data_IF_613221480740
#
_entry.id   IF_613221480740
#
_cell.length_a   1.000
_cell.length_b   1.000
_cell.length_c   1.000
_cell.angle_alpha   90.00
_cell.angle_beta   90.00
_cell.angle_gamma   90.00
#
_symmetry.space_group_name_H-M   'P 1'
#
loop_
_entity.id
_entity.type
_entity.pdbx_description
1 polymer ?
#
# COMPACT_ATOMS: atom_id res chain seq x y z
N UNK A 1 -60.64 33.22 -1.92
CA UNK A 1 -60.11 33.26 -3.76
C UNK A 1 -59.23 34.07 -4.17
N UNK A 2 -59.30 34.94 -3.70
CA UNK A 2 -58.18 35.65 -4.30
C UNK A 2 -56.80 35.49 -4.38
N UNK A 3 -56.64 35.07 -3.07
CA UNK A 3 -55.00 34.63 -2.58
C UNK A 3 -54.57 32.99 -3.34
N UNK A 4 -55.49 32.45 -3.83
CA UNK A 4 -54.81 31.04 -4.72
C UNK A 4 -54.48 31.78 -6.40
N UNK A 5 -55.20 32.49 -6.77
CA UNK A 5 -54.75 32.98 -7.71
C UNK A 5 -53.47 33.80 -8.23
N UNK A 6 -52.50 34.11 -7.60
CA UNK A 6 -51.52 34.74 -7.59
C UNK A 6 -50.41 34.16 -7.99
N UNK A 7 -50.63 32.67 -7.35
CA UNK A 7 -49.35 31.95 -7.58
C UNK A 7 -49.84 30.25 -8.26
N UNK A 8 -50.85 29.97 -8.80
CA UNK A 8 -51.89 28.71 -9.21
C UNK A 8 -52.38 29.52 -10.75
N UNK A 9 -51.98 28.40 -11.41
CA UNK A 9 -52.89 28.45 -13.07
C UNK A 9 -54.00 27.64 -12.92
N UNK A 10 -55.11 29.20 -12.75
CA UNK A 10 -56.03 28.58 -13.05
C UNK A 10 -57.31 28.47 -14.09
N UNK A 11 -58.26 27.92 -14.49
CA UNK A 11 -59.13 27.71 -15.72
C UNK A 11 -60.33 26.78 -14.84
N UNK A 12 -61.41 27.48 -15.97
CA UNK A 12 -62.64 26.55 -15.64
C UNK A 12 -62.90 26.09 -17.00
N UNK A 13 -63.83 25.26 -16.96
CA UNK A 13 -64.58 24.27 -18.18
C UNK A 13 -65.81 23.77 -18.07
N UNK A 14 -66.22 23.87 -18.88
CA UNK A 14 -67.44 23.63 -18.85
C UNK A 14 -67.87 21.92 -19.09
N UNK A 15 -68.63 20.96 -19.07
CA UNK A 15 -68.83 19.52 -18.63
C UNK A 15 -68.30 18.90 -20.22
N UNK A 16 -68.71 19.82 -21.55
CA UNK A 16 -67.96 19.62 -22.59
C UNK A 16 -66.60 19.41 -22.67
N UNK A 17 -66.06 20.03 -21.62
CA UNK A 17 -64.41 20.30 -21.93
C UNK A 17 -63.96 21.33 -22.65
N UNK A 18 -65.04 22.49 -22.70
CA UNK A 18 -64.80 23.79 -23.33
C UNK A 18 -64.39 24.83 -22.31
N UNK A 19 -63.52 25.72 -22.58
CA UNK A 19 -63.13 26.57 -21.43
C UNK A 19 -63.63 27.81 -21.60
N UNK A 20 -64.24 28.03 -20.16
CA UNK A 20 -64.79 29.06 -19.99
C UNK A 20 -64.47 30.57 -19.55
N UNK A 21 -63.57 30.19 -18.82
CA UNK A 21 -62.57 31.14 -17.88
C UNK A 21 -61.35 30.94 -17.54
N UNK A 22 -60.47 32.00 -17.60
CA UNK A 22 -59.10 31.41 -17.15
C UNK A 22 -58.08 32.64 -15.87
N UNK A 23 -57.31 32.52 -15.17
CA UNK A 23 -56.79 33.56 -14.32
C UNK A 23 -55.46 34.56 -15.39
N UNK A 24 -55.48 35.83 -14.84
CA UNK A 24 -54.37 36.50 -15.51
C UNK A 24 -52.89 35.34 -15.67
N UNK A 25 -53.05 34.57 -14.75
CA UNK A 25 -51.37 33.83 -14.65
C UNK A 25 -51.38 32.90 -15.86
N UNK A 26 -52.38 32.21 -15.57
CA UNK A 26 -52.69 31.71 -17.40
C UNK A 26 -52.11 31.88 -18.51
N UNK A 27 -52.58 33.41 -18.80
CA UNK A 27 -52.58 34.66 -19.98
C UNK A 27 -51.57 35.03 -19.94
N UNK A 28 -50.65 35.08 -18.59
CA UNK A 28 -49.04 35.87 -18.41
C UNK A 28 -48.21 34.52 -18.90
N UNK A 29 -48.24 33.46 -18.55
CA UNK A 29 -47.89 32.06 -18.81
C UNK A 29 -48.13 31.64 -20.67
N UNK A 30 -48.80 31.80 -21.02
CA UNK A 30 -49.66 31.11 -22.37
C UNK A 30 -49.51 32.22 -23.03
N UNK A 31 -49.35 33.31 -23.03
CA UNK A 31 -49.80 34.67 -23.99
C UNK A 31 -51.17 34.70 -24.20
N UNK A 32 -51.17 35.31 -25.50
CA UNK A 32 -52.61 35.39 -25.72
C UNK A 32 -52.89 34.10 -25.98
N UNK A 33 -54.16 33.54 -25.98
CA UNK A 33 -54.71 32.11 -25.80
C UNK A 33 -55.50 32.40 -27.14
N UNK A 34 -54.89 32.16 -28.35
CA UNK A 34 -55.38 32.39 -29.58
C UNK A 34 -55.49 30.73 -30.51
N UNK A 35 -54.95 29.98 -29.96
CA UNK A 35 -55.31 29.25 -30.39
C UNK A 35 -55.95 27.78 -29.86
N UNK A 36 -56.70 27.39 -31.34
CA UNK A 36 -57.84 26.57 -31.04
C UNK A 36 -57.05 24.84 -29.69
N UNK A 37 -55.98 24.72 -29.65
CA UNK A 37 -55.43 24.17 -28.70
C UNK A 37 -55.99 24.01 -27.41
N UNK A 38 -56.12 25.17 -26.45
CA UNK A 38 -56.61 25.32 -25.01
C UNK A 38 -58.22 25.30 -25.06
N UNK A 39 -58.84 25.84 -26.30
CA UNK A 39 -60.38 25.72 -26.18
C UNK A 39 -60.98 24.66 -25.40
N UNK A 40 -60.55 23.29 -25.71
CA UNK A 40 -60.86 22.06 -25.26
C UNK A 40 -59.84 21.18 -24.72
N UNK A 41 -59.91 20.56 -23.72
CA UNK A 41 -59.44 20.48 -22.11
C UNK A 41 -58.87 18.44 -22.96
N UNK A 42 -59.70 18.08 -23.73
CA UNK A 42 -59.51 16.80 -24.11
C UNK A 42 -57.55 16.91 -25.01
N UNK A 43 -57.44 17.50 -26.00
CA UNK A 43 -56.19 17.32 -26.53
C UNK A 43 -55.18 17.20 -25.12
N UNK A 44 -55.27 18.27 -24.34
CA UNK A 44 -54.39 18.17 -23.21
C UNK A 44 -54.24 17.29 -22.24
N UNK A 45 -55.42 16.72 -21.29
CA UNK A 45 -55.49 15.86 -21.12
C UNK A 45 -55.02 14.45 -21.85
N UNK A 46 -54.84 14.10 -23.17
CA UNK A 46 -54.48 13.37 -23.80
C UNK A 46 -52.90 12.98 -23.78
N UNK A 47 -52.74 14.39 -23.91
CA UNK A 47 -50.62 14.97 -23.70
C UNK A 47 -50.35 14.28 -22.37
N UNK A 48 -50.95 14.44 -21.43
CA UNK A 48 -50.43 14.22 -20.14
C UNK A 48 -49.37 12.77 -19.92
N UNK A 49 -48.61 13.04 -19.39
CA UNK A 49 -47.18 12.20 -19.23
C UNK A 49 -47.71 11.03 -18.33
N UNK A 50 -48.56 9.90 -18.58
CA UNK A 50 -48.70 9.09 -17.46
C UNK A 50 -48.65 7.53 -18.18
N UNK A 51 -47.85 6.58 -17.30
CA UNK A 51 -47.98 5.26 -17.13
C UNK A 51 -49.19 4.46 -17.60
N UNK A 52 -50.59 5.70 -17.03
CA UNK A 52 -51.72 4.76 -17.21
C UNK A 52 -52.28 4.92 -18.38
N UNK A 53 -51.68 5.98 -19.51
CA UNK A 53 -52.40 6.82 -20.86
C UNK A 53 -51.76 5.19 -21.46
N UNK A 54 -50.58 4.90 -21.56
CA UNK A 54 -50.66 4.07 -22.21
C UNK A 54 -50.74 1.97 -22.54
N UNK A 55 -51.58 2.14 -21.21
CA UNK A 55 -53.17 0.86 -21.05
C UNK A 55 -53.94 1.25 -21.51
N UNK A 56 -54.32 2.87 -21.63
CA UNK A 56 -55.64 2.74 -21.75
C UNK A 56 -56.23 3.17 -23.82
N UNK A 57 -55.41 2.73 -24.95
CA UNK A 57 -55.55 2.73 -25.95
C UNK A 57 -56.42 4.43 -26.66
N UNK A 58 -56.25 5.44 -26.33
CA UNK A 58 -57.07 6.39 -26.91
C UNK A 58 -58.46 6.52 -25.74
N UNK A 59 -58.61 5.66 -25.04
CA UNK A 59 -59.82 6.10 -24.00
C UNK A 59 -59.45 7.12 -22.75
N UNK A 60 -58.02 7.17 -22.38
CA UNK A 60 -57.50 8.12 -21.67
C UNK A 60 -58.65 9.41 -21.15
N UNK A 61 -58.41 10.01 -21.82
CA UNK A 61 -59.28 11.17 -21.58
C UNK A 61 -60.82 11.02 -20.94
N UNK A 62 -61.73 10.23 -21.93
CA UNK A 62 -62.97 9.89 -21.27
C UNK A 62 -63.07 9.05 -20.09
N UNK A 63 -62.13 8.06 -19.64
CA UNK A 63 -61.70 7.79 -18.18
C UNK A 63 -61.35 8.28 -17.14
N UNK A 64 -60.63 9.38 -17.53
CA UNK A 64 -60.16 10.58 -16.63
C UNK A 64 -61.25 11.52 -16.36
N UNK A 65 -62.12 12.10 -17.49
CA UNK A 65 -63.26 12.86 -17.51
C UNK A 65 -64.62 12.41 -16.86
N UNK A 66 -64.84 11.19 -16.67
CA UNK A 66 -65.70 10.46 -16.20
C UNK A 66 -65.43 10.62 -14.94
N UNK A 67 -64.69 10.21 -14.44
CA UNK A 67 -64.36 10.14 -12.66
C UNK A 67 -64.48 11.63 -12.33
N UNK A 68 -64.07 12.83 -13.02
CA UNK A 68 -64.04 14.14 -12.61
C UNK A 68 -65.68 14.37 -12.58
N UNK A 69 -66.42 13.88 -13.51
CA UNK A 69 -67.81 14.08 -13.51
C UNK A 69 -68.75 13.55 -12.64
N UNK A 70 -67.86 12.42 -11.99
CA UNK A 70 -68.95 11.56 -11.03
C UNK A 70 -68.08 12.14 -9.48
N UNK A 71 -67.51 13.11 -9.81
CA UNK A 71 -67.36 14.18 -8.37
C UNK A 71 -65.75 13.64 -7.69
N UNK A 72 -65.11 12.34 -8.43
CA UNK A 72 -63.86 12.63 -8.12
C UNK A 72 -62.72 13.72 -8.44
N UNK A 73 -61.68 14.32 -8.12
CA UNK A 73 -60.79 15.17 -8.21
C UNK A 73 -59.40 14.38 -8.73
N UNK A 74 -58.91 15.03 -10.23
CA UNK A 74 -57.78 14.09 -10.76
C UNK A 74 -56.62 15.03 -10.58
N UNK A 75 -55.70 14.47 -10.42
CA UNK A 75 -54.34 15.43 -10.57
C UNK A 75 -53.15 14.83 -11.73
N UNK A 76 -52.95 15.73 -12.83
CA UNK A 76 -52.14 15.04 -14.31
C UNK A 76 -50.96 16.16 -13.90
N UNK A 77 -49.76 15.26 -14.44
CA UNK A 77 -48.98 15.93 -14.89
C UNK A 77 -48.65 16.26 -16.37
N UNK A 78 -49.00 17.41 -17.03
CA UNK A 78 -49.03 17.82 -18.17
C UNK A 78 -48.11 19.04 -18.97
N UNK A 79 -47.62 18.62 -19.88
CA UNK A 79 -46.26 18.50 -20.25
C UNK A 79 -47.02 19.93 -21.65
N UNK A 80 -46.76 20.92 -21.41
CA UNK A 80 -46.89 22.02 -22.62
C UNK A 80 -45.44 22.94 -23.31
N UNK A 81 -45.54 22.54 -24.46
CA UNK A 81 -44.76 23.02 -25.21
C UNK A 81 -44.53 24.31 -25.81
N UNK A 82 -44.00 25.14 -25.63
CA UNK A 82 -43.87 27.02 -25.56
C UNK A 82 -42.93 26.93 -27.03
N UNK A 83 -43.13 26.62 -27.94
CA UNK A 83 -41.62 26.44 -29.10
C UNK A 83 -40.56 25.93 -28.44
N UNK A 84 -39.50 26.41 -28.00
CA UNK A 84 -38.08 26.42 -27.56
C UNK A 84 -38.46 25.99 -26.59
N UNK A 85 -39.37 26.06 -25.49
CA UNK A 85 -39.50 25.60 -23.82
C UNK A 85 -40.33 24.94 -23.95
N UNK A 86 -40.42 23.66 -22.76
CA UNK A 86 -41.21 22.96 -22.26
C UNK A 86 -41.79 23.46 -20.59
N UNK A 87 -42.83 23.49 -20.65
CA UNK A 87 -43.53 23.42 -19.22
C UNK A 87 -44.12 22.15 -19.07
N UNK A 88 -43.76 22.14 -17.38
CA UNK A 88 -44.49 20.82 -17.06
C UNK A 88 -45.60 21.35 -15.53
N UNK A 89 -46.66 21.21 -15.89
CA UNK A 89 -47.70 21.57 -15.03
C UNK A 89 -48.24 20.40 -14.43
N UNK A 90 -48.02 20.29 -12.78
CA UNK A 90 -49.19 19.37 -12.02
C UNK A 90 -50.60 20.19 -12.03
N UNK A 91 -51.19 19.63 -12.72
CA UNK A 91 -52.81 19.63 -12.57
C UNK A 91 -53.73 19.32 -12.29
N UNK A 92 -54.53 19.83 -11.38
CA UNK A 92 -55.66 19.04 -10.21
C UNK A 92 -57.09 19.66 -11.33
N UNK A 93 -57.96 18.64 -11.18
CA UNK A 93 -59.02 19.11 -11.94
C UNK A 93 -60.23 18.36 -11.09
N UNK A 94 -60.81 19.38 -10.38
CA UNK A 94 -62.02 19.33 -9.44
C UNK A 94 -63.06 20.16 -9.92
N UNK A 95 -64.16 18.73 -9.75
CA UNK A 95 -65.53 19.08 -9.99
C UNK A 95 -66.04 20.11 -9.19
N UNK A 96 -67.12 21.15 -9.43
CA UNK A 96 -67.80 22.44 -8.87
C UNK A 96 -68.97 21.80 -9.24
N UNK A 97 -70.21 21.34 -7.89
CA UNK A 97 -71.15 21.21 -7.70
C UNK A 97 -72.35 22.40 -7.59
N UNK A 98 -73.79 22.01 -8.16
CA UNK A 98 -74.82 23.49 -8.58
C UNK A 98 -75.44 22.57 -6.94
N UNK A 99 -76.09 23.64 -6.78
CA UNK A 99 -77.08 23.19 -5.20
C UNK A 99 -78.09 22.27 -5.28
N UNK A 100 -78.07 21.29 -6.41
CA UNK A 100 -78.59 19.98 -6.45
C UNK A 100 -77.40 18.73 -6.00
N UNK A 101 -76.23 18.94 -5.92
CA UNK A 101 -75.21 18.29 -6.33
C UNK A 101 -74.53 17.32 -7.22
N UNK A 102 -75.21 18.32 -8.36
CA UNK A 102 -74.96 18.01 -9.75
C UNK A 102 -73.51 18.59 -10.20
N UNK A 103 -72.64 17.79 -10.61
CA UNK A 103 -71.43 18.87 -11.28
C UNK A 103 -71.56 19.77 -12.27
N UNK A 104 -71.45 20.43 -12.58
CA UNK A 104 -71.98 21.43 -12.76
C UNK A 104 -70.64 22.21 -14.06
N UNK A 105 -69.65 22.32 -13.23
CA UNK A 105 -68.41 22.52 -14.28
C UNK A 105 -67.18 22.22 -13.26
N UNK A 106 -65.67 22.15 -13.73
CA UNK A 106 -64.63 21.69 -13.98
C UNK A 106 -63.57 22.59 -13.79
N UNK A 107 -62.63 22.97 -12.27
CA UNK A 107 -61.98 23.35 -11.48
C UNK A 107 -60.52 23.01 -12.02
N UNK A 108 -59.91 23.50 -13.04
CA UNK A 108 -58.14 23.47 -13.28
C UNK A 108 -57.41 23.83 -12.64
N UNK A 109 -56.65 24.11 -11.50
CA UNK A 109 -55.81 24.56 -10.66
C UNK A 109 -54.18 23.43 -11.10
N UNK A 110 -53.69 24.70 -11.91
CA UNK A 110 -52.13 23.92 -12.39
C UNK A 110 -51.00 24.69 -11.15
N UNK A 111 -49.70 23.98 -11.02
CA UNK A 111 -48.55 24.05 -10.85
C UNK A 111 -47.60 24.20 -11.68
N UNK A 112 -46.87 24.98 -11.58
CA UNK A 112 -45.44 24.66 -12.50
C UNK A 112 -44.51 23.45 -12.13
N UNK A 113 -43.83 22.62 -12.56
CA UNK A 113 -43.27 21.84 -11.53
C UNK A 113 -41.89 21.59 -12.51
N UNK A 114 -41.54 22.42 -13.24
CA UNK A 114 -40.56 22.30 -14.69
C UNK A 114 -39.49 22.36 -13.60
N UNK A 115 -38.93 23.61 -12.79
CA UNK A 115 -37.64 23.87 -11.75
C UNK A 115 -37.61 22.47 -11.25
N UNK A 116 -38.86 21.88 -10.34
CA UNK A 116 -39.07 20.99 -9.57
C UNK A 116 -38.52 19.67 -10.38
N UNK A 117 -38.92 19.33 -11.35
CA UNK A 117 -38.23 18.21 -11.85
C UNK A 117 -37.04 17.66 -12.50
N UNK A 118 -36.62 19.23 -13.18
CA UNK A 118 -35.21 19.60 -13.41
C UNK A 118 -34.07 19.11 -12.36
N UNK A 119 -34.49 19.67 -11.32
CA UNK A 119 -33.44 19.65 -9.73
C UNK A 119 -33.53 17.65 -9.47
N UNK A 120 -35.11 17.55 -9.42
CA UNK A 120 -35.28 16.22 -8.80
C UNK A 120 -34.14 14.83 -9.89
N UNK A 121 -33.97 15.49 -11.82
CA UNK A 121 -33.37 14.83 -12.26
C UNK A 121 -32.05 14.77 -11.96
N UNK A 122 -31.71 15.86 -11.63
CA UNK A 122 -30.05 16.25 -11.13
C UNK A 122 -29.30 15.33 -9.65
N UNK A 123 -30.37 15.55 -8.47
CA UNK A 123 -30.23 14.39 -7.18
C UNK A 123 -30.53 12.95 -8.25
N UNK A 124 -31.49 12.68 -8.54
CA UNK A 124 -31.15 11.24 -9.54
C UNK A 124 -29.73 11.00 -9.67
N UNK A 125 -29.54 11.93 -10.95
CA UNK A 125 -27.98 11.38 -11.28
C UNK A 125 -26.79 11.91 -10.15
N UNK A 126 -26.77 12.40 -9.78
CA UNK A 126 -25.65 12.76 -8.34
C UNK A 126 -25.97 11.13 -7.36
N UNK A 127 -27.45 11.03 -7.53
CA UNK A 127 -27.34 9.47 -6.55
C UNK A 127 -26.69 8.31 -7.01
N UNK A 128 -26.94 8.42 -8.41
CA UNK A 128 -26.51 6.97 -8.99
C UNK A 128 -24.55 7.64 -9.59
N UNK A 129 -23.99 8.58 -9.43
CA UNK A 129 -22.57 8.84 -8.94
C UNK A 129 -22.42 8.51 -7.92
N UNK A 130 -23.24 9.04 -6.58
CA UNK A 130 -22.68 8.81 -5.15
C UNK A 130 -22.48 7.62 -5.20
N UNK A 131 -23.59 6.26 -5.63
CA UNK A 131 -23.69 5.01 -5.58
C UNK A 131 -22.36 4.27 -6.26
N UNK A 132 -21.73 4.98 -7.09
CA UNK A 132 -21.04 4.03 -8.11
C UNK A 132 -19.45 4.38 -7.09
N UNK A 133 -19.00 5.95 -6.71
CA UNK A 133 -18.11 5.85 -5.88
C UNK A 133 -17.79 5.18 -4.47
N UNK A 134 -19.39 5.03 -3.93
CA UNK A 134 -19.55 4.15 -2.28
C UNK A 134 -18.65 2.90 -3.27
N UNK A 135 -19.29 2.43 -4.19
CA UNK A 135 -18.67 0.43 -4.81
C UNK A 135 -17.55 0.72 -4.86
N UNK A 136 -16.60 1.65 -5.99
CA UNK A 136 -15.36 2.09 -5.49
C UNK A 136 -14.59 2.04 -4.45
N UNK A 137 -14.78 2.84 -3.15
CA UNK A 137 -14.44 3.75 -2.35
C UNK A 137 -14.21 1.83 -1.50
N UNK A 138 -15.59 1.01 -1.42
CA UNK A 138 -15.52 0.00 -0.92
C UNK A 138 -14.49 -0.91 -1.44
N UNK A 139 -13.90 -1.16 -2.72
CA UNK A 139 -13.42 -2.04 -3.17
C UNK A 139 -12.15 -1.60 -3.07
N UNK A 140 -11.65 -0.50 -3.11
CA UNK A 140 -10.35 0.31 -2.73
C UNK A 140 -10.10 -0.23 -0.60
N UNK A 141 -11.08 0.20 -0.13
CA UNK A 141 -11.23 -0.30 1.39
C UNK A 141 -10.86 -1.81 1.42
N UNK A 142 -10.94 -2.55 1.10
CA UNK A 142 -10.86 -4.24 0.66
C UNK A 142 -9.30 -4.27 0.39
N UNK A 143 -9.19 -4.01 -0.86
CA UNK A 143 -7.62 -4.06 -1.35
C UNK A 143 -6.50 -3.59 -0.30
N UNK A 144 -6.91 -2.40 0.43
CA UNK A 144 -6.09 -1.51 1.22
C UNK A 144 -5.95 -2.45 2.81
N UNK A 145 -6.59 -3.04 3.46
CA UNK A 145 -6.87 -3.91 4.16
C UNK A 145 -5.40 -5.03 3.88
N UNK A 146 -6.11 -5.79 2.61
CA UNK A 146 -5.41 -6.93 2.16
C UNK A 146 -3.39 -6.31 2.18
N UNK A 147 -3.11 -5.08 1.55
CA UNK A 147 -1.90 -4.54 1.59
C UNK A 147 -1.62 -4.40 3.29
N UNK A 148 -2.22 -3.71 3.76
CA UNK A 148 -1.43 -3.45 5.21
C UNK A 148 -1.33 -4.75 6.23
N UNK A 149 -2.48 -6.21 5.81
CA UNK A 149 -1.82 -7.43 6.22
C UNK A 149 -0.61 -7.52 6.09
N UNK A 150 -0.36 -7.62 4.19
CA UNK A 150 1.04 -8.05 3.87
C UNK A 150 2.70 -6.92 4.63
N UNK A 151 2.11 -6.06 4.14
CA UNK A 151 2.96 -4.74 5.39
C UNK A 151 3.41 -5.36 6.68
N UNK A 152 2.08 -5.98 7.51
CA UNK A 152 2.37 -6.40 8.83
C UNK A 152 3.31 -7.74 8.43
N UNK A 153 3.06 -8.36 8.16
CA UNK A 153 3.52 -10.04 8.10
C UNK A 153 5.36 -9.76 7.28
N UNK A 154 5.33 -8.64 6.34
CA UNK A 154 6.65 -8.32 5.67
C UNK A 154 7.63 -7.43 7.18
N UNK A 155 6.92 -6.71 8.06
CA UNK A 155 7.42 -5.81 9.35
C UNK A 155 7.80 -6.87 10.30
N UNK A 156 7.17 -7.97 10.34
CA UNK A 156 7.01 -8.92 11.41
C UNK A 156 9.07 -10.03 11.19
N UNK A 157 8.87 -10.51 9.89
CA UNK A 157 9.89 -11.39 9.43
C UNK A 157 10.76 -10.13 9.29
N UNK A 158 10.74 -9.46 9.05
CA UNK A 158 12.08 -7.87 9.09
C UNK A 158 12.62 -7.83 10.55
N UNK A 159 11.90 -7.38 11.63
CA UNK A 159 12.82 -7.77 12.64
C UNK A 159 12.88 -9.10 13.17
N UNK A 160 12.62 -9.92 12.79
CA UNK A 160 13.09 -11.30 12.96
C UNK A 160 14.32 -11.38 12.69
N UNK A 161 14.67 -11.05 11.11
CA UNK A 161 15.79 -11.31 10.61
C UNK A 161 16.81 -10.27 11.30
N UNK A 162 16.49 -9.36 11.54
CA UNK A 162 17.17 -7.78 12.62
C UNK A 162 17.79 -8.23 13.48
N UNK A 163 16.54 -9.42 14.46
CA UNK A 163 17.08 -10.03 15.67
C UNK A 163 17.77 -11.27 15.17
N UNK A 164 18.04 -11.96 14.52
CA UNK A 164 18.53 -13.09 14.09
C UNK A 164 20.36 -12.62 13.45
N UNK A 165 20.13 -11.14 12.58
CA UNK A 165 21.92 -10.50 12.36
C UNK A 165 22.28 -10.36 13.66
N UNK A 166 21.69 -9.34 14.66
CA UNK A 166 22.38 -8.83 15.93
C UNK A 166 22.72 -10.34 16.71
N UNK A 167 21.88 -11.36 17.22
CA UNK A 167 22.38 -12.42 18.05
C UNK A 167 23.90 -12.80 17.06
N UNK A 168 23.77 -13.11 15.86
CA UNK A 168 25.04 -13.41 15.30
C UNK A 168 26.40 -12.08 15.20
N UNK A 169 25.96 -11.18 14.77
CA UNK A 169 27.30 -10.24 15.18
C UNK A 169 27.36 -10.25 16.81
N UNK A 170 26.70 -10.19 17.84
CA UNK A 170 27.47 -10.09 19.19
C UNK A 170 28.42 -11.47 19.00
N UNK A 171 27.56 -12.31 18.76
CA UNK A 171 28.60 -13.84 18.99
C UNK A 171 29.57 -13.88 17.91
N UNK A 172 30.21 -13.14 17.13
CA UNK A 172 30.99 -13.09 16.32
C UNK A 172 31.65 -11.93 17.25
N UNK A 173 31.65 -11.16 17.60
CA UNK A 173 32.46 -10.44 18.37
C UNK A 173 33.19 -10.91 19.54
N UNK A 174 31.89 -11.57 19.69
CA UNK A 174 32.56 -12.49 21.20
C UNK A 174 33.68 -13.62 20.85
N UNK A 175 33.76 -14.51 19.25
CA UNK A 175 35.04 -15.20 18.76
C UNK A 175 35.87 -14.63 18.33
N UNK A 176 35.86 -13.36 18.30
CA UNK A 176 36.59 -12.63 17.84
C UNK A 176 37.84 -12.34 18.72
N UNK A 177 36.96 -11.68 19.74
CA UNK A 177 37.86 -10.99 21.07
C UNK A 177 38.40 -12.41 21.60
N UNK A 178 37.97 -13.91 21.42
CA UNK A 178 38.52 -14.88 22.00
C UNK A 178 39.70 -15.34 21.22
N UNK A 179 39.65 -15.08 19.54
CA UNK A 179 40.53 -15.55 19.06
C UNK A 179 42.27 -14.50 18.79
N UNK A 180 41.54 -13.27 19.23
CA UNK A 180 42.47 -12.28 19.60
C UNK A 180 43.20 -12.37 20.89
N UNK A 181 42.79 -12.77 21.55
CA UNK A 181 43.51 -13.05 23.08
C UNK A 181 43.91 -14.03 22.80
N UNK A 182 43.95 -15.36 22.28
CA UNK A 182 44.73 -16.56 21.99
C UNK A 182 45.85 -16.37 21.40
N UNK A 183 45.78 -15.38 20.66
CA UNK A 183 46.83 -15.03 19.16
C UNK A 183 47.78 -14.20 19.79
N UNK A 184 47.39 -13.17 20.76
CA UNK A 184 48.00 -12.27 21.79
C UNK A 184 49.11 -13.09 22.72
N UNK A 185 48.42 -14.15 22.94
CA UNK A 185 49.18 -14.99 24.08
C UNK A 185 50.00 -15.92 23.71
N UNK A 186 49.96 -16.07 22.30
CA UNK A 186 50.97 -16.94 21.04
C UNK A 186 52.23 -16.48 20.85
N UNK A 187 51.57 -14.81 20.39
CA UNK A 187 52.58 -14.26 20.13
C UNK A 187 53.51 -13.60 20.84
N UNK A 188 53.17 -13.06 22.15
CA UNK A 188 53.71 -12.60 23.38
C UNK A 188 54.86 -14.59 23.71
N UNK A 189 54.25 -15.16 23.96
CA UNK A 189 55.01 -16.59 23.74
C UNK A 189 56.33 -17.05 22.92
N UNK A 190 55.68 -16.45 21.62
CA UNK A 190 56.89 -16.98 20.14
C UNK A 190 58.09 -15.53 20.78
N UNK A 191 57.56 -14.09 21.15
CA UNK A 191 58.50 -13.50 21.47
C UNK A 191 59.49 -13.64 22.61
N UNK A 192 59.05 -14.43 23.52
CA UNK A 192 60.04 -15.25 25.03
C UNK A 192 60.83 -15.86 24.38
N UNK A 193 60.08 -17.10 23.73
CA UNK A 193 61.24 -18.00 23.03
C UNK A 193 62.23 -17.47 22.46
N UNK A 194 61.94 -16.21 21.16
CA UNK A 194 63.02 -15.41 20.53
C UNK A 194 64.14 -15.19 21.55
N UNK A 195 63.72 -14.02 22.45
CA UNK A 195 64.90 -13.62 23.32
C UNK A 195 65.72 -14.88 24.27
N UNK A 196 64.55 -15.97 24.46
CA UNK A 196 65.69 -16.76 25.44
C UNK A 196 66.95 -17.56 24.35
N UNK A 197 66.37 -18.25 23.33
CA UNK A 197 67.21 -18.10 21.98
C UNK A 197 68.29 -17.95 21.54
N UNK A 198 68.18 -16.15 21.55
CA UNK A 198 69.20 -15.44 21.07
C UNK A 198 70.12 -14.89 22.08
N UNK A 199 69.96 -14.72 23.10
CA UNK A 199 70.68 -13.88 24.10
C UNK A 199 70.95 -15.05 25.53
N UNK A 200 70.07 -15.95 25.76
CA UNK A 200 70.11 -16.49 27.11
C UNK A 200 70.67 -18.06 26.96
N UNK A 201 70.78 -18.81 25.72
CA UNK A 201 71.49 -19.86 24.55
C UNK A 201 72.31 -19.59 24.07
N UNK A 202 72.63 -18.36 23.50
CA UNK A 202 73.75 -18.12 22.92
C UNK A 202 74.89 -18.04 23.74
N UNK A 203 75.03 -17.03 24.33
CA UNK A 203 75.55 -16.96 25.49
C UNK A 203 76.58 -17.80 26.02
N UNK A 204 75.90 -19.02 26.37
CA UNK A 204 76.68 -20.24 27.28
C UNK A 204 77.77 -20.87 26.58
N UNK A 205 76.83 -21.32 25.13
CA UNK A 205 77.23 -21.97 23.96
C UNK A 205 78.53 -21.15 23.00
N UNK A 206 78.51 -19.85 23.06
CA UNK A 206 79.65 -19.02 23.01
C UNK A 206 80.58 -19.42 23.58
N UNK A 207 80.46 -19.32 24.83
CA UNK A 207 81.35 -19.59 26.00
C UNK A 207 82.07 -20.95 25.42
N UNK A 208 81.27 -22.07 25.80
CA UNK A 208 81.65 -23.37 25.86
C UNK A 208 82.42 -23.79 24.23
N UNK A 209 82.23 -23.18 23.34
CA UNK A 209 82.78 -23.18 21.97
C UNK A 209 84.07 -22.47 22.00
N UNK A 210 84.57 -20.79 22.86
CA UNK A 210 85.61 -20.71 23.54
C UNK A 210 86.59 -21.54 24.01
N UNK A 211 85.88 -21.93 24.96
CA UNK A 211 86.65 -23.05 25.90
C UNK A 211 87.20 -23.93 25.26
N UNK A 212 86.79 -25.17 24.69
CA UNK A 212 87.05 -25.82 23.95
C UNK A 212 87.71 -25.51 22.62
N UNK A 213 87.86 -24.17 22.09
CA UNK A 213 89.03 -23.66 21.57
C UNK A 213 90.25 -23.36 22.18
N UNK A 214 89.92 -23.19 22.97
CA UNK A 214 91.33 -23.17 24.18
C UNK A 214 91.72 -24.09 24.46
N UNK A 215 90.95 -25.18 24.69
CA UNK A 215 91.84 -26.87 25.14
C UNK A 215 92.42 -27.26 23.97
N UNK A 216 92.65 -26.84 22.34
CA UNK A 216 93.00 -27.42 21.09
C UNK A 216 94.51 -26.59 21.37
N UNK A 217 94.85 -25.97 21.78
CA UNK A 217 95.90 -25.26 22.60
C UNK A 217 97.43 -25.91 23.51
N UNK A 218 96.40 -26.92 23.93
CA UNK A 218 97.10 -27.77 25.40
C UNK A 218 97.54 -29.06 25.00
N UNK A 219 98.04 -29.89 25.30
CA UNK A 219 98.82 -30.80 25.41
C UNK A 219 98.30 -31.89 25.31
N UNK A 220 97.30 -32.82 24.18
CA UNK A 220 96.49 -33.80 25.16
C UNK A 220 97.09 -35.38 25.15
N UNK A 221 96.59 -36.21 25.41
CA UNK A 221 97.02 -37.77 25.44
C UNK A 221 95.69 -37.90 24.00
N UNK A 222 96.26 -39.04 23.87
CA UNK A 222 95.86 -40.07 22.72
C UNK A 222 94.34 -40.14 23.03
N UNK A 223 93.96 -40.08 24.42
CA UNK A 223 92.49 -40.84 24.62
C UNK A 223 91.66 -39.23 25.04
N UNK A 224 92.32 -38.03 25.56
CA UNK A 224 91.66 -36.96 25.86
C UNK A 224 91.49 -36.41 24.19
N UNK A 225 92.46 -36.19 22.94
CA UNK A 225 92.21 -35.41 22.09
C UNK A 225 90.82 -36.36 21.05
N UNK A 226 90.74 -37.73 20.72
CA UNK A 226 89.15 -38.17 20.62
C UNK A 226 87.88 -37.10 21.36
N UNK A 227 88.05 -37.57 22.57
CA UNK A 227 87.29 -36.40 23.59
C UNK A 227 86.91 -35.32 23.54
N UNK A 228 88.07 -34.49 22.97
CA UNK A 228 88.41 -33.34 22.24
C UNK A 228 87.08 -32.98 21.11
N UNK A 229 88.16 -33.95 20.52
CA UNK A 229 87.31 -33.64 18.93
C UNK A 229 85.49 -34.16 18.96
N UNK A 230 85.14 -35.01 19.58
CA UNK A 230 83.59 -35.15 20.33
C UNK A 230 83.08 -34.08 20.57
N UNK A 231 83.42 -33.22 21.76
CA UNK A 231 83.10 -32.32 22.01
C UNK A 231 83.04 -31.16 21.27
N UNK A 232 84.19 -30.95 20.61
CA UNK A 232 84.66 -29.80 19.49
C UNK A 232 82.92 -30.16 18.21
N UNK A 233 83.04 -31.19 18.18
CA UNK A 233 81.73 -31.42 16.68
C UNK A 233 80.35 -31.10 17.74
N UNK A 234 79.94 -31.97 18.78
CA UNK A 234 78.54 -31.41 19.12
C UNK A 234 78.55 -29.83 19.74
N UNK A 235 79.41 -29.68 20.11
CA UNK A 235 79.33 -27.82 20.23
C UNK A 235 78.90 -27.09 19.06
N UNK A 236 79.97 -27.36 17.86
CA UNK A 236 79.49 -26.65 16.81
C UNK A 236 78.17 -27.03 16.15
N UNK A 237 77.82 -28.44 16.52
CA UNK A 237 76.37 -28.86 16.18
C UNK A 237 75.16 -27.89 16.55
N UNK A 238 75.43 -27.50 18.26
CA UNK A 238 74.65 -27.33 18.89
C UNK A 238 74.72 -25.61 18.71
N UNK A 239 75.29 -24.80 18.07
CA UNK A 239 75.85 -23.56 18.12
C UNK A 239 75.07 -23.23 16.69
N UNK A 240 75.10 -24.33 15.68
CA UNK A 240 74.32 -24.31 14.23
C UNK A 240 72.87 -24.81 15.08
N UNK A 241 72.47 -25.24 15.63
CA UNK A 241 70.90 -25.14 15.89
C UNK A 241 70.41 -24.59 16.41
N UNK A 242 71.19 -23.71 17.28
CA UNK A 242 70.51 -22.10 17.70
C UNK A 242 70.88 -21.45 16.54
N UNK A 243 71.68 -21.37 15.77
CA UNK A 243 71.64 -20.51 15.23
C UNK A 243 70.66 -20.68 13.91
N UNK A 244 70.28 -21.77 13.80
CA UNK A 244 68.71 -22.20 12.99
C UNK A 244 67.55 -22.13 13.34
N UNK A 245 67.60 -22.43 14.77
CA UNK A 245 65.93 -21.71 15.60
C UNK A 245 65.85 -19.86 15.52
N UNK A 246 67.14 -19.54 15.83
CA UNK A 246 66.66 -18.14 15.62
C UNK A 246 66.40 -17.69 14.72
N UNK A 247 67.36 -17.82 13.15
CA UNK A 247 66.45 -17.48 11.76
C UNK A 247 65.26 -18.10 11.38
N UNK A 248 64.85 -19.74 12.05
CA UNK A 248 63.25 -19.84 11.92
C UNK A 248 62.28 -18.79 12.81
N UNK A 249 62.45 -18.43 13.68
CA UNK A 249 61.90 -17.70 14.60
C UNK A 249 61.82 -16.13 13.47
N UNK A 250 63.27 -15.40 13.08
CA UNK A 250 62.78 -14.16 12.48
C UNK A 250 62.29 -14.05 11.16
N UNK A 251 62.30 -15.09 10.42
CA UNK A 251 61.96 -15.47 8.52
C UNK A 251 60.35 -15.97 8.94
N UNK A 252 59.35 -15.51 10.38
CA UNK A 252 57.84 -15.48 10.21
C UNK A 252 57.32 -16.81 10.19
N UNK A 253 57.70 -17.83 10.00
CA UNK A 253 57.22 -19.15 9.18
C UNK A 253 57.40 -20.64 10.00
N UNK A 254 56.75 -21.29 10.62
CA UNK A 254 56.58 -22.44 10.52
C UNK A 254 57.68 -23.25 11.21
N UNK A 255 57.80 -23.35 12.65
CA UNK A 255 58.86 -24.26 13.24
C UNK A 255 58.61 -26.00 13.20
N UNK A 256 59.15 -26.08 12.22
CA UNK A 256 58.88 -27.46 11.58
C UNK A 256 60.66 -27.86 11.90
N UNK A 257 60.22 -29.14 12.84
CA UNK A 257 61.18 -29.98 13.69
C UNK A 257 62.13 -30.42 12.60
N UNK A 258 61.50 -30.66 11.24
CA UNK A 258 62.60 -31.44 10.15
C UNK A 258 63.54 -30.36 9.80
N UNK A 259 63.70 -28.86 10.36
CA UNK A 259 64.95 -28.14 9.28
C UNK A 259 65.90 -28.02 10.95
N UNK A 260 65.37 -28.51 12.04
CA UNK A 260 66.31 -28.90 13.31
C UNK A 260 67.08 -30.28 13.64
N UNK A 261 66.26 -31.27 13.10
CA UNK A 261 66.97 -32.16 13.29
C UNK A 261 68.18 -32.86 12.13
N UNK A 262 69.61 -33.32 12.42
CA UNK A 262 70.59 -33.36 11.55
C UNK A 262 70.68 -34.21 10.89
N UNK A 263 70.89 -34.22 9.24
CA UNK A 263 70.73 -35.74 8.19
C UNK A 263 71.03 -36.71 9.22
N UNK A 264 70.11 -37.51 9.33
CA UNK A 264 70.76 -39.07 9.19
C UNK A 264 71.46 -39.50 8.26
N UNK A 265 72.82 -39.61 8.00
CA UNK A 265 73.45 -40.47 6.86
C UNK A 265 72.34 -41.88 7.21
N UNK A 266 71.88 -42.61 5.83
CA UNK A 266 71.20 -43.37 5.97
C UNK A 266 72.58 -44.15 5.46
N UNK A 267 73.51 -44.36 6.24
CA UNK A 267 74.54 -45.97 5.83
C UNK A 267 73.31 -47.27 5.64
N UNK A 268 73.24 -47.39 4.39
CA UNK A 268 73.25 -48.50 3.79
C UNK A 268 73.67 -49.56 3.53
N UNK A 269 74.54 -50.33 4.85
CA UNK A 269 74.86 -51.67 5.12
C UNK A 269 74.55 -52.76 4.13
N UNK A 270 74.48 -53.01 2.66
CA UNK A 270 74.16 -54.50 2.43
C UNK A 270 73.45 -55.63 2.58
#
# INVERSE_FOLDING_TARGET
>A
MDTLSEHYLVAQYNLNGEMMTVNKKVIELFGVIRDEEFKNIEPIINSANNKIRKKLNGRYFSYVWQKIIDGEAQTLELDFNMGDNTKSLATTFAPIFDVNRNVYKVLAIGQDITELMTKNDKIDKINDELKNKINEISQQNELLNFQQMEIFEKSQELMRQKQEIQQINETLELRVMERTRVLEDKNRQLAEYAFINSHVLRAPVSTMLGLINLISYTSLSKEDQKTYEHLLTTGKVLDNVVHKINKAIDDGFHFDRRYIEPEREFHAMN
#
